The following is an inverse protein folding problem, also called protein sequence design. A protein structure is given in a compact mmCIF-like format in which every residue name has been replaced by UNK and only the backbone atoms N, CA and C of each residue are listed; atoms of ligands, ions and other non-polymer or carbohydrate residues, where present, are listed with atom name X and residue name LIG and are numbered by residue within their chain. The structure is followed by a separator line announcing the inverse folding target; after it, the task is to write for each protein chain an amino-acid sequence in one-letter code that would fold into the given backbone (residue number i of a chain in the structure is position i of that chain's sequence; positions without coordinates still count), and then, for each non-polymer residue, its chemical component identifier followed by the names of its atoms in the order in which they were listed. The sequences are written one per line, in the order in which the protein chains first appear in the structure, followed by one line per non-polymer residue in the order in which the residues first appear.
data_IF_165956996046
#
_entry.id   IF_165956996046
#
_cell.length_a   1.000
_cell.length_b   1.000
_cell.length_c   1.000
_cell.angle_alpha   90.00
_cell.angle_beta   90.00
_cell.angle_gamma   90.00
#
_symmetry.space_group_name_H-M   'P 1'
#
loop_
_entity.id
_entity.type
_entity.pdbx_description
1 polymer ?
#
# COMPACT_ATOMS: atom_id res chain seq x y z
N UNK A 1 2.39 -8.01 -11.86
CA UNK A 1 1.47 -8.60 -11.00
C UNK A 1 1.30 -7.78 -9.84
N UNK A 2 -0.05 -7.17 -9.41
CA UNK A 2 0.21 -6.33 -8.22
C UNK A 2 0.67 -7.43 -6.91
N UNK A 3 0.85 -6.35 -6.38
CA UNK A 3 1.58 -7.42 -4.93
C UNK A 3 -0.42 -6.90 -4.12
N UNK A 4 -0.78 -8.26 -3.54
CA UNK A 4 -1.81 -7.88 -3.01
C UNK A 4 -1.91 -7.01 -1.88
N UNK A 5 -2.81 -6.17 -1.21
CA UNK A 5 -2.51 -5.37 -0.02
C UNK A 5 -2.33 -6.10 1.17
N UNK A 6 -3.21 -6.81 1.62
CA UNK A 6 -3.34 -8.06 2.66
C UNK A 6 -1.32 -8.50 2.65
N UNK A 7 -0.78 -8.99 1.46
CA UNK A 7 0.90 -9.47 1.40
C UNK A 7 1.75 -8.43 2.24
N UNK A 8 0.78 -6.57 1.63
CA UNK A 8 2.14 -5.94 1.78
C UNK A 8 2.31 -5.46 3.62
N UNK A 9 1.23 -5.63 4.00
CA UNK A 9 0.40 -5.45 5.33
C UNK A 9 0.96 -6.31 6.66
N UNK A 10 0.73 -7.91 6.32
CA UNK A 10 2.24 -8.98 6.53
C UNK A 10 3.14 -8.60 6.56
N UNK A 11 4.24 -8.33 5.53
CA UNK A 11 5.25 -8.05 5.36
C UNK A 11 5.47 -6.18 6.69
N UNK A 12 4.75 -5.89 6.29
CA UNK A 12 4.80 -4.72 7.71
C UNK A 12 4.75 -5.52 9.15
N UNK A 13 3.49 -5.91 9.12
CA UNK A 13 3.93 -7.01 10.85
C UNK A 13 5.12 -7.91 10.86
N UNK A 14 5.72 -8.45 10.16
CA UNK A 14 6.62 -8.97 10.29
C UNK A 14 7.65 -8.65 10.80
N UNK A 15 8.33 -7.17 9.89
CA UNK A 15 9.39 -6.41 10.09
C UNK A 15 8.90 -5.78 11.49
N UNK A 16 7.55 -5.45 12.16
CA UNK A 16 7.74 -5.06 13.46
C UNK A 16 7.58 -6.32 14.42
N UNK A 17 7.85 -7.42 14.34
CA UNK A 17 7.66 -8.36 15.21
C UNK A 17 8.81 -9.09 15.28
N UNK A 18 9.98 -8.72 14.04
CA UNK A 18 11.72 -8.77 13.98
C UNK A 18 12.24 -7.71 14.78
N UNK A 19 11.82 -6.56 14.64
CA UNK A 19 12.17 -5.33 15.70
C UNK A 19 11.87 -5.73 17.04
N UNK A 20 11.06 -6.14 16.74
CA UNK A 20 10.67 -6.49 19.32
C UNK A 20 11.09 -7.19 19.23
N UNK A 21 11.51 -8.81 18.84
CA UNK A 21 12.07 -9.81 19.06
C UNK A 21 13.35 -9.39 19.14
N UNK A 22 14.25 -8.32 18.09
CA UNK A 22 15.71 -7.98 18.52
C UNK A 22 15.85 -7.18 19.74
N UNK A 23 15.03 -6.38 20.04
CA UNK A 23 14.67 -5.77 21.22
C UNK A 23 14.45 -6.23 22.36
N UNK A 24 13.72 -7.94 22.98
CA UNK A 24 13.38 -7.94 23.36
C UNK A 24 14.95 -9.41 23.47
N UNK A 25 15.45 -9.19 22.95
CA UNK A 25 16.63 -10.64 22.89
C UNK A 25 17.99 -9.30 23.57
N UNK A 26 18.66 -9.96 24.52
CA UNK A 26 19.60 -9.11 25.43
C UNK A 26 19.38 -8.12 26.04
N UNK A 27 20.53 -7.28 25.81
CA UNK A 27 20.40 -5.97 26.35
C UNK A 27 20.07 -4.99 25.41
N UNK A 28 19.45 -5.33 24.47
CA UNK A 28 19.10 -4.53 23.34
C UNK A 28 17.98 -3.10 23.40
N UNK A 29 17.52 -3.59 24.10
CA UNK A 29 16.24 -2.77 25.06
C UNK A 29 17.29 -1.31 25.41
N UNK A 30 18.15 -1.40 26.42
CA UNK A 30 18.81 -0.97 27.35
C UNK A 30 19.71 0.12 26.30
N UNK A 31 19.96 -0.73 25.65
CA UNK A 31 21.20 -0.06 24.77
C UNK A 31 20.49 1.45 23.65
N UNK A 32 19.50 0.74 23.31
CA UNK A 32 18.60 1.86 22.67
C UNK A 32 18.31 2.89 23.18
N UNK A 33 18.24 2.78 24.83
CA UNK A 33 18.07 3.73 25.79
C UNK A 33 18.70 4.36 25.48
N UNK A 34 20.46 3.67 25.68
CA UNK A 34 21.58 4.43 25.79
C UNK A 34 21.64 5.81 24.52
N UNK A 35 21.21 4.99 23.40
CA UNK A 35 21.40 5.56 21.72
C UNK A 35 20.51 6.63 22.29
N UNK A 36 19.68 6.80 22.69
CA UNK A 36 18.31 7.54 22.82
C UNK A 36 18.44 8.67 23.75
N UNK A 37 19.33 8.64 24.68
CA UNK A 37 20.38 9.70 25.32
C UNK A 37 21.74 10.27 25.26
N UNK A 38 21.61 9.85 23.80
CA UNK A 38 23.07 10.17 22.76
C UNK A 38 24.90 9.42 23.72
N UNK A 39 24.34 8.52 24.50
CA UNK A 39 25.29 7.65 24.87
C UNK A 39 25.95 6.81 23.76
N UNK A 40 27.52 6.62 23.87
CA UNK A 40 28.23 5.78 22.69
C UNK A 40 27.65 4.35 23.01
N UNK A 41 27.31 3.70 21.95
CA UNK A 41 26.79 2.10 22.05
C UNK A 41 27.37 1.96 20.82
N UNK A 42 27.66 0.20 20.88
CA UNK A 42 28.18 -0.57 20.01
C UNK A 42 27.94 -0.43 18.61
N UNK A 43 29.06 0.04 17.64
CA UNK A 43 28.44 0.00 16.12
C UNK A 43 27.78 -0.88 15.82
N UNK A 44 28.10 -2.63 15.98
CA UNK A 44 27.21 -3.43 15.42
C UNK A 44 26.54 -3.67 16.18
N UNK A 45 25.69 -3.00 17.32
CA UNK A 45 24.75 -3.01 17.42
C UNK A 45 23.59 -2.20 16.58
N UNK A 46 23.92 -0.21 16.76
CA UNK A 46 23.91 0.03 15.91
C UNK A 46 23.07 -0.10 14.26
N UNK A 47 24.05 -0.92 13.45
CA UNK A 47 24.24 -1.42 12.53
C UNK A 47 23.00 -2.35 11.82
N UNK A 48 22.86 -2.95 12.95
CA UNK A 48 21.51 -4.31 13.29
C UNK A 48 20.28 -3.69 13.15
N UNK A 49 20.10 -2.53 14.37
CA UNK A 49 18.82 -1.53 14.64
C UNK A 49 18.87 -0.40 13.42
N UNK A 50 19.13 -0.15 12.79
CA UNK A 50 19.63 0.59 11.22
C UNK A 50 19.14 -0.29 10.36
N UNK A 51 19.27 -1.48 10.18
CA UNK A 51 18.74 -2.46 8.86
C UNK A 51 17.52 -2.94 9.49
N UNK A 52 16.95 -2.99 10.58
CA UNK A 52 15.61 -3.46 10.75
C UNK A 52 14.49 -2.11 11.05
N UNK A 53 15.00 -1.10 11.10
CA UNK A 53 14.48 0.25 11.11
C UNK A 53 14.60 0.60 9.87
N UNK A 54 15.26 0.11 8.71
CA UNK A 54 15.03 0.41 7.44
C UNK A 54 14.18 -0.44 6.80
N UNK A 55 14.74 -1.78 6.69
CA UNK A 55 13.33 -3.25 6.54
C UNK A 55 12.23 -2.53 6.81
N UNK A 56 11.90 -2.08 8.27
CA UNK A 56 10.56 -1.62 8.70
C UNK A 56 9.84 -0.08 7.60
N UNK A 57 10.67 0.27 7.43
CA UNK A 57 10.37 1.81 6.62
C UNK A 57 9.97 1.33 5.33
N UNK A 58 10.60 0.86 4.75
CA UNK A 58 10.69 0.05 3.45
C UNK A 58 9.03 -0.60 3.03
N UNK A 59 8.67 -1.73 4.32
CA UNK A 59 8.08 -1.97 4.25
C UNK A 59 6.39 -1.31 4.06
N UNK A 60 6.72 -0.13 5.39
CA UNK A 60 5.23 0.38 5.56
C UNK A 60 5.32 1.49 3.77
N UNK A 61 6.24 1.94 3.49
CA UNK A 61 6.28 2.55 2.26
C UNK A 61 5.62 1.96 1.14
N UNK A 62 6.10 0.69 0.99
CA UNK A 62 5.67 0.07 -0.08
C UNK A 62 3.83 -0.48 0.53
N UNK A 63 3.20 -0.44 1.80
CA UNK A 63 2.09 -0.88 1.56
C UNK A 63 1.39 0.68 2.00
N UNK A 64 1.88 1.71 2.16
CA UNK A 64 1.39 3.31 1.95
C UNK A 64 1.26 3.44 0.27
N UNK A 65 2.27 3.04 -0.74
CA UNK A 65 1.88 3.37 -2.35
C UNK A 65 0.38 2.86 -2.44
N UNK A 66 -0.36 4.16 -2.44
CA UNK A 66 -1.62 3.96 -3.36
C UNK A 66 -1.45 3.36 -4.58
N UNK A 67 -2.05 2.03 -5.06
CA UNK A 67 -2.15 1.52 -6.12
C UNK A 67 -2.43 2.45 -7.62
N UNK A 68 -1.16 3.28 -7.67
CA UNK A 68 -1.10 4.82 -8.63
C UNK A 68 -0.57 3.98 -9.98
N UNK A 69 -0.72 2.27 -10.16
CA UNK A 69 -0.92 1.57 -11.47
C UNK A 69 -1.67 1.07 -11.95
N UNK A 70 -3.42 1.30 -11.18
CA UNK A 70 -4.49 0.98 -11.45
C UNK A 70 -4.76 2.72 -12.53
N UNK A 71 -5.16 3.71 -12.56
CA UNK A 71 -5.99 4.51 -13.55
C UNK A 71 -4.80 4.99 -14.82
N UNK A 72 -4.19 4.41 -15.58
CA UNK A 72 -3.89 5.04 -16.60
C UNK A 72 -4.50 3.76 -17.72
N UNK A 73 -5.77 3.49 -17.38
CA UNK A 73 -6.85 3.00 -18.80
C UNK A 73 -7.53 4.33 -18.52
N UNK A 74 -7.23 5.37 -18.37
CA UNK A 74 -8.11 6.42 -19.34
C UNK A 74 -7.66 6.35 -20.40
N UNK A 75 -7.88 5.41 -21.01
CA UNK A 75 -8.57 6.07 -22.61
C UNK A 75 -9.92 6.83 -22.94
N UNK A 76 -9.62 7.43 -24.20
CA UNK A 76 -10.25 8.58 -24.49
C UNK A 76 -11.42 8.34 -24.86
N UNK A 77 -12.54 9.19 -24.35
CA UNK A 77 -13.75 10.03 -24.89
C UNK A 77 -14.49 9.55 -26.36
N UNK A 78 -14.77 7.99 -26.31
CA UNK A 78 -15.79 7.75 -26.81
C UNK A 78 -17.13 7.79 -26.44
N UNK A 79 -17.82 8.76 -27.56
CA UNK A 79 -19.31 9.26 -27.41
C UNK A 79 -20.26 8.47 -26.93
N UNK A 80 -20.92 8.86 -26.24
CA UNK A 80 -22.73 8.03 -25.90
C UNK A 80 -23.11 7.52 -26.99
N UNK A 81 -23.50 6.42 -26.69
CA UNK A 81 -24.66 6.07 -27.70
C UNK A 81 -25.50 7.15 -27.74
N UNK A 82 -26.34 7.39 -29.24
CA UNK A 82 -27.50 7.98 -29.67
C UNK A 82 -28.26 7.63 -29.24
N UNK A 83 -29.21 7.95 -28.63
CA UNK A 83 -30.38 7.22 -28.29
C UNK A 83 -31.04 7.05 -29.51
N UNK A 84 -31.48 6.62 -30.47
CA UNK A 84 -31.90 6.12 -31.50
C UNK A 84 -33.59 6.89 -31.05
N UNK A 85 -34.18 7.48 -31.45
CA UNK A 85 -35.90 7.70 -31.01
C UNK A 85 -36.30 6.58 -31.35
N UNK A 86 -37.38 6.06 -30.99
CA UNK A 86 -38.16 4.80 -31.38
C UNK A 86 -38.93 5.30 -32.61
N UNK A 87 -38.87 4.35 -33.99
CA UNK A 87 -40.17 4.86 -34.95
C UNK A 87 -41.49 4.88 -34.43
N UNK A 88 -41.86 6.19 -34.88
CA UNK A 88 -43.70 6.27 -34.44
C UNK A 88 -44.53 4.88 -35.30
N UNK A 89 -45.05 4.17 -33.97
CA UNK A 89 -46.13 3.34 -34.50
C UNK A 89 -46.98 3.76 -35.46
N UNK A 90 -47.60 3.04 -36.42
CA UNK A 90 -48.20 3.37 -37.10
C UNK A 90 -49.81 3.45 -36.54
N UNK A 91 -50.60 4.13 -36.63
CA UNK A 91 -52.46 4.17 -36.17
C UNK A 91 -53.30 3.59 -37.19
N UNK A 92 -53.44 2.80 -36.81
CA UNK A 92 -54.88 1.84 -37.82
C UNK A 92 -55.48 3.50 -38.18
N UNK A 93 -56.07 3.22 -39.15
CA UNK A 93 -57.35 4.03 -39.86
C UNK A 93 -58.20 3.74 -39.78
N UNK A 94 -59.41 3.89 -38.72
CA UNK A 94 -60.62 3.41 -38.76
C UNK A 94 -61.16 3.76 -39.84
N UNK A 95 -62.34 2.73 -40.50
CA UNK A 95 -63.12 2.86 -41.66
C UNK A 95 -64.32 3.87 -41.00
N UNK A 96 -64.24 5.05 -41.89
CA UNK A 96 -66.25 5.79 -41.46
C UNK A 96 -66.15 6.50 -42.56
#
# INVERSE_FOLDING_TARGET
MPVPQHALLHTVQDRVLDLRRWLDYDNNSATLTAYLRDEPVDPRWLATYQRLQSDLLRAVGHAHTPAAVHTAERRPLTSPPSLVPPAPIPMPRDLG
#
